data_IF_697244831367
#
_entry.id   IF_697244831367
#
_cell.length_a   1.000
_cell.length_b   1.000
_cell.length_c   1.000
_cell.angle_alpha   90.00
_cell.angle_beta   90.00
_cell.angle_gamma   90.00
#
_symmetry.space_group_name_H-M   'P 1'
#
loop_
_entity.id
_entity.type
_entity.pdbx_description
1 polymer ?
#
# COMPACT_ATOMS: atom_id res chain seq x y z
N UNK A 1 -13.37 -16.07 25.70
CA UNK A 1 -13.20 -16.65 24.51
C UNK A 1 -13.30 -15.45 23.19
N UNK A 2 -12.77 -14.19 22.90
CA UNK A 2 -12.85 -14.02 22.01
C UNK A 2 -12.46 -13.96 20.85
N UNK A 3 -13.05 -13.70 19.80
CA UNK A 3 -12.25 -13.91 18.18
C UNK A 3 -11.35 -13.06 18.03
N UNK A 4 -10.25 -13.10 17.61
CA UNK A 4 -9.30 -12.44 17.53
C UNK A 4 -9.32 -12.03 16.06
N UNK A 5 -10.31 -12.25 15.79
CA UNK A 5 -11.13 -11.69 13.85
C UNK A 5 -11.97 -10.22 14.00
N UNK A 6 -11.70 -10.24 15.05
CA UNK A 6 -12.64 -8.59 15.07
C UNK A 6 -11.75 -7.80 15.85
N UNK A 7 -11.07 -6.91 14.62
CA UNK A 7 -10.88 -5.54 15.15
C UNK A 7 -11.03 -4.87 16.74
N UNK A 8 -9.96 -5.16 17.54
CA UNK A 8 -10.26 -4.09 18.72
C UNK A 8 -10.77 -3.12 18.61
N UNK A 9 -11.13 -1.97 19.34
CA UNK A 9 -12.01 -1.29 19.86
C UNK A 9 -11.15 0.23 19.02
N UNK A 10 -10.01 -0.06 18.63
CA UNK A 10 -9.00 1.27 18.42
C UNK A 10 -8.22 1.64 17.17
N UNK A 11 -8.13 0.48 16.61
CA UNK A 11 -7.20 0.03 15.41
C UNK A 11 -7.89 -0.06 14.07
N UNK A 12 -8.03 1.11 12.97
CA UNK A 12 -8.99 0.85 12.29
C UNK A 12 -7.27 0.46 10.45
N UNK A 13 -7.22 -0.56 10.36
CA UNK A 13 -6.61 -0.38 8.95
C UNK A 13 -7.56 -0.48 7.90
N UNK A 14 -6.59 0.11 6.68
CA UNK A 14 -7.24 0.45 5.46
C UNK A 14 -6.30 -0.56 4.66
N UNK A 15 -6.98 -1.47 3.92
CA UNK A 15 -6.13 -1.77 2.49
C UNK A 15 -6.69 -1.36 1.60
N UNK A 16 -6.27 -1.19 0.13
CA UNK A 16 -6.72 -0.55 -0.79
C UNK A 16 -5.76 -0.90 -2.14
N UNK A 17 -5.69 -1.79 -2.96
CA UNK A 17 -5.39 -1.90 -4.47
C UNK A 17 -6.11 -1.03 -5.48
N UNK A 18 -5.30 0.02 -6.16
CA UNK A 18 -5.50 1.43 -6.46
C UNK A 18 -5.05 1.50 -7.63
N UNK A 19 -5.76 0.83 -9.41
CA UNK A 19 -4.99 0.99 -10.55
C UNK A 19 -4.69 2.35 -10.87
N UNK A 20 -3.83 2.73 -11.11
CA UNK A 20 -3.26 4.21 -11.54
C UNK A 20 -3.63 4.26 -13.28
N UNK A 21 -3.52 5.38 -13.79
CA UNK A 21 -3.29 5.20 -15.22
C UNK A 21 -1.70 5.06 -15.43
N UNK A 22 -1.20 4.46 -16.29
CA UNK A 22 -0.14 4.54 -16.91
C UNK A 22 1.04 5.87 -16.53
N UNK A 23 0.53 7.18 -17.06
CA UNK A 23 1.03 8.17 -16.74
C UNK A 23 1.37 8.50 -15.32
N UNK A 24 0.12 8.28 -14.26
CA UNK A 24 0.62 8.51 -13.17
C UNK A 24 1.09 7.54 -11.91
N UNK A 25 1.24 6.66 -12.56
CA UNK A 25 2.37 5.43 -11.81
C UNK A 25 3.94 5.78 -12.45
N UNK A 26 3.50 6.21 -13.96
CA UNK A 26 5.36 7.39 -14.41
C UNK A 26 5.36 8.31 -13.50
N UNK A 27 4.64 9.23 -13.31
CA UNK A 27 4.74 10.33 -12.47
C UNK A 27 5.04 9.95 -11.03
N UNK A 28 4.31 9.06 -10.42
CA UNK A 28 5.32 8.73 -9.06
C UNK A 28 6.23 8.01 -8.81
N UNK A 29 6.33 7.53 -10.17
CA UNK A 29 8.13 6.92 -10.13
C UNK A 29 9.51 7.87 -10.44
N UNK A 30 8.53 8.34 -11.06
CA UNK A 30 9.48 9.90 -11.18
C UNK A 30 9.87 10.92 -10.25
N UNK A 31 8.49 10.96 -9.62
CA UNK A 31 8.81 12.43 -8.73
C UNK A 31 9.37 11.64 -7.03
N UNK A 32 9.01 10.17 -6.64
CA UNK A 32 9.50 9.82 -5.52
C UNK A 32 10.51 8.69 -5.68
N UNK A 33 10.87 8.47 -6.61
CA UNK A 33 12.48 7.38 -7.32
C UNK A 33 12.20 6.35 -6.12
N UNK A 34 10.83 5.53 -5.94
CA UNK A 34 11.14 4.35 -4.65
C UNK A 34 11.83 3.22 -5.86
N UNK A 35 12.18 2.47 -4.69
CA UNK A 35 13.25 1.49 -4.75
C UNK A 35 12.66 0.01 -4.94
N UNK A 36 13.28 -0.85 -5.51
CA UNK A 36 12.69 -2.14 -5.60
C UNK A 36 12.82 -2.90 -4.30
N UNK A 37 11.89 -3.31 -3.53
CA UNK A 37 12.03 -4.10 -2.17
C UNK A 37 11.17 -5.19 -2.19
N UNK A 38 12.05 -6.14 -1.30
CA UNK A 38 11.37 -7.39 -1.17
C UNK A 38 10.48 -7.20 -0.25
N UNK A 39 9.72 -6.11 0.00
CA UNK A 39 8.23 -6.26 1.08
C UNK A 39 7.55 -6.40 0.19
N UNK A 40 6.61 -7.18 0.84
CA UNK A 40 4.89 -7.46 0.28
C UNK A 40 4.31 -6.89 0.66
N UNK A 41 2.86 -6.11 0.34
CA UNK A 41 2.06 -5.59 1.51
C UNK A 41 1.21 -6.49 1.95
N UNK A 42 1.20 -6.43 3.08
CA UNK A 42 0.02 -7.21 4.06
C UNK A 42 -1.23 -7.19 4.13
N UNK A 43 -1.83 -7.94 2.90
CA UNK A 43 -3.66 -7.01 2.78
C UNK A 43 -4.03 -7.94 2.96
N UNK A 44 -5.73 -7.85 3.87
CA UNK A 44 -6.65 -8.97 3.52
C UNK A 44 -6.81 -9.72 2.78
N UNK A 45 -6.72 -11.38 2.93
CA UNK A 45 -6.98 -12.23 2.69
C UNK A 45 -7.96 -12.20 0.92
N UNK A 46 -8.81 -11.45 1.32
CA UNK A 46 -9.74 -11.20 0.15
C UNK A 46 -9.32 -10.44 -1.40
N UNK A 47 -7.91 -9.36 -0.76
CA UNK A 47 -7.77 -8.65 -1.78
C UNK A 47 -6.37 -8.45 -2.14
N UNK A 48 -5.53 -10.38 -1.86
CA UNK A 48 -4.46 -11.06 -2.22
C UNK A 48 -4.70 -11.71 -3.42
N UNK A 49 -6.12 -11.68 -4.16
CA UNK A 49 -6.41 -12.15 -5.57
C UNK A 49 -6.19 -10.85 -6.77
N UNK A 50 -6.21 -9.60 -6.18
CA UNK A 50 -6.07 -8.43 -6.67
C UNK A 50 -4.59 -8.08 -6.78
N UNK A 51 -3.56 -8.52 -6.14
CA UNK A 51 -2.16 -8.10 -5.78
C UNK A 51 -1.29 -8.60 -7.39
N UNK A 52 -0.58 -7.39 -7.69
CA UNK A 52 0.41 -7.69 -9.09
C UNK A 52 0.92 -8.59 -8.52
N UNK A 53 1.15 -9.71 -9.88
CA UNK A 53 2.14 -10.46 -9.74
C UNK A 53 3.63 -10.16 -9.93
N UNK A 54 4.06 -9.47 -8.95
CA UNK A 54 5.21 -8.80 -9.39
C UNK A 54 6.31 -8.53 -8.13
N UNK A 55 7.19 -7.77 -8.76
CA UNK A 55 8.29 -6.46 -7.41
C UNK A 55 7.23 -5.55 -7.01
N UNK A 56 7.84 -5.12 -6.01
CA UNK A 56 6.79 -3.50 -5.27
C UNK A 56 7.86 -2.59 -5.32
N UNK A 57 7.87 -1.28 -5.50
CA UNK A 57 8.71 -0.57 -4.93
C UNK A 57 8.00 0.56 -3.94
N UNK A 58 9.40 0.41 -2.99
CA UNK A 58 8.82 1.63 -1.74
C UNK A 58 9.36 2.44 -1.51
N UNK A 59 8.92 3.69 -1.49
CA UNK A 59 10.03 4.53 -0.95
C UNK A 59 9.17 5.46 0.33
N UNK A 60 10.40 6.06 1.39
CA UNK A 60 9.54 6.75 2.53
C UNK A 60 9.04 8.07 1.89
N UNK A 61 9.30 8.55 1.00
CA UNK A 61 8.68 10.02 0.71
C UNK A 61 7.57 9.45 0.17
N UNK A 62 7.67 8.08 -1.06
CA UNK A 62 6.13 7.77 -1.33
C UNK A 62 4.98 7.45 -0.24
N UNK A 63 5.34 6.73 0.98
CA UNK A 63 4.95 6.47 1.93
C UNK A 63 4.58 7.80 2.73
N UNK A 64 5.63 8.91 2.83
CA UNK A 64 5.18 10.17 3.75
C UNK A 64 3.99 11.11 2.85
N UNK A 65 3.66 11.04 1.44
CA UNK A 65 2.62 10.94 0.33
C UNK A 65 1.59 10.94 0.65
N UNK A 66 1.41 9.52 1.39
CA UNK A 66 0.31 9.17 1.45
C UNK A 66 -0.20 9.07 3.23
N UNK A 67 0.93 9.04 3.95
CA UNK A 67 0.70 9.32 5.30
C UNK A 67 0.23 10.60 5.76
N UNK A 68 -1.03 10.38 6.88
CA UNK A 68 -1.40 11.98 7.71
C UNK A 68 -0.96 11.82 8.93
N UNK A 69 -1.34 12.99 9.81
CA UNK A 69 -0.93 13.27 10.93
C UNK A 69 -2.01 12.26 11.85
N UNK A 70 -2.49 11.35 11.27
CA UNK A 70 -3.37 10.23 12.39
C UNK A 70 -3.79 8.96 11.95
N UNK A 71 -3.07 8.72 10.24
CA UNK A 71 -2.80 7.49 9.76
C UNK A 71 -1.74 7.21 9.20
N UNK A 72 -1.17 6.35 9.69
CA UNK A 72 0.29 5.61 9.21
C UNK A 72 -0.19 4.81 7.75
N UNK A 73 0.52 5.13 6.09
CA UNK A 73 0.43 4.84 5.12
C UNK A 73 1.31 4.27 4.56
N UNK A 74 1.65 3.26 4.38
CA UNK A 74 2.75 2.41 3.60
C UNK A 74 2.08 2.11 1.97
N UNK A 75 3.03 2.52 0.88
CA UNK A 75 2.69 2.90 -0.46
C UNK A 75 3.43 1.95 -0.95
N UNK A 76 3.22 0.50 -1.89
CA UNK A 76 3.49 -0.71 -2.51
C UNK A 76 3.23 0.02 -4.20
N UNK A 77 4.28 0.00 -4.97
CA UNK A 77 3.55 0.74 -6.55
C UNK A 77 4.42 -0.60 -6.62
N UNK A 78 3.65 -0.72 -7.82
CA UNK A 78 3.93 -2.37 -8.79
C UNK A 78 4.72 -1.89 -9.71
N UNK A 79 6.32 -2.77 -9.69
CA UNK A 79 7.02 -2.04 -11.02
C UNK A 79 6.78 -2.74 -12.22
N UNK A 80 5.66 -3.72 -12.56
CA UNK A 80 5.62 -3.74 -14.04
C UNK A 80 4.25 -3.39 -14.02
N UNK A 81 3.22 -2.62 -12.99
CA UNK A 81 1.84 -2.80 -13.31
C UNK A 81 1.76 -1.32 -13.06
N UNK A 82 0.88 -0.39 -13.46
CA UNK A 82 0.36 0.63 -13.04
C UNK A 82 -0.99 0.54 -11.89
N UNK A 83 -0.53 -0.29 -10.85
CA UNK A 83 -1.32 -0.60 -9.69
C UNK A 83 -0.29 0.22 -8.81
N UNK A 84 -1.19 0.56 -7.49
CA UNK A 84 -0.51 1.06 -6.65
C UNK A 84 -1.34 0.34 -5.21
N UNK A 85 -0.77 -0.44 -4.20
CA UNK A 85 -1.27 -0.86 -3.00
C UNK A 85 -1.13 -0.16 -1.71
N UNK A 86 -2.17 0.31 -0.90
CA UNK A 86 -1.95 1.73 -0.08
C UNK A 86 -2.50 0.35 1.32
N UNK A 87 -1.71 0.35 2.01
CA UNK A 87 -1.92 -0.17 3.62
C UNK A 87 -2.06 0.44 4.69
N UNK A 88 -2.85 1.23 5.00
CA UNK A 88 -3.07 2.46 5.91
C UNK A 88 -2.92 1.96 7.40
N UNK A 89 -2.81 2.12 8.48
CA UNK A 89 -3.22 1.80 10.12
C UNK A 89 -3.48 3.40 10.30
N UNK A 90 -4.67 3.92 11.14
CA UNK A 90 -5.01 4.62 12.30
C UNK A 90 -5.19 4.22 13.52
N UNK A 91 -4.67 5.19 14.54
CA UNK A 91 -4.62 4.87 15.76
C UNK A 91 -5.99 5.98 16.34
#
# INVERSE_FOLDING_TARGET
MGDPRVAGPSLYWIDSVVELTPGTASDLKQRYQPAPSNEAPDVWNTLRGSLPTGGYLTSPELDAAFTSTKIKTKAFLAEHDPIIVLTAVGE
#
